data_IF_632899454254
#
_entry.id   IF_632899454254
#
_cell.length_a   1.000
_cell.length_b   1.000
_cell.length_c   1.000
_cell.angle_alpha   90.00
_cell.angle_beta   90.00
_cell.angle_gamma   90.00
#
_symmetry.space_group_name_H-M   'P 1'
#
loop_
_entity.id
_entity.type
_entity.pdbx_description
1 polymer ?
#
# COMPACT_ATOMS: atom_id res chain seq x y z
N UNK A 1 9.28 38.14 17.04
CA UNK A 1 8.51 37.83 16.00
C UNK A 1 8.82 36.78 15.18
N UNK A 2 8.46 35.40 15.56
CA UNK A 2 8.84 34.42 15.13
C UNK A 2 8.28 33.85 13.85
N UNK A 3 8.56 33.41 12.54
CA UNK A 3 8.06 32.47 11.51
C UNK A 3 8.52 31.35 12.21
N UNK A 4 8.12 29.95 12.55
CA UNK A 4 8.75 28.52 12.93
C UNK A 4 7.33 27.73 12.15
N UNK A 5 7.49 27.85 10.92
CA UNK A 5 6.78 26.52 10.26
C UNK A 5 7.65 25.19 10.57
N UNK A 6 6.91 24.17 11.32
CA UNK A 6 7.48 23.27 11.45
C UNK A 6 7.03 22.18 10.06
N UNK A 7 8.11 22.42 9.18
CA UNK A 7 7.61 21.43 7.77
C UNK A 7 8.16 20.10 9.14
N UNK A 8 7.34 19.02 9.07
CA UNK A 8 7.70 17.81 8.84
C UNK A 8 8.30 17.15 7.71
N UNK A 9 9.56 16.69 7.97
CA UNK A 9 10.72 15.89 6.97
C UNK A 9 9.94 14.99 6.98
N UNK A 10 9.39 13.95 5.82
CA UNK A 10 9.28 12.87 5.47
C UNK A 10 9.91 12.46 5.18
N UNK A 11 10.37 10.97 5.61
CA UNK A 11 11.59 10.48 5.17
C UNK A 11 12.17 10.49 3.64
N UNK A 12 13.68 10.85 3.83
CA UNK A 12 13.88 10.88 2.85
C UNK A 12 13.95 10.15 1.23
N UNK A 13 14.08 10.10 -0.01
CA UNK A 13 13.59 9.50 -0.68
C UNK A 13 14.91 8.70 -1.45
N UNK A 14 14.74 7.86 -1.08
CA UNK A 14 15.92 6.58 -1.40
C UNK A 14 15.46 6.29 -2.90
N UNK A 15 16.48 6.62 -3.49
CA UNK A 15 16.60 6.26 -5.32
C UNK A 15 16.66 4.60 -4.86
N UNK A 16 15.40 4.10 -5.63
CA UNK A 16 15.38 2.66 -5.99
C UNK A 16 15.53 2.16 -7.29
N UNK A 17 16.37 0.87 -7.71
CA UNK A 17 16.48 0.60 -8.78
C UNK A 17 15.30 0.77 -9.81
N UNK A 18 15.23 0.64 -11.38
CA UNK A 18 14.41 0.79 -12.16
C UNK A 18 13.44 -0.50 -12.00
N UNK A 19 11.99 -0.50 -12.99
CA UNK A 19 11.38 -1.19 -13.03
C UNK A 19 12.22 -2.83 -13.99
N UNK A 20 12.59 -2.55 -14.65
CA UNK A 20 13.72 -3.69 -15.57
C UNK A 20 13.93 -4.41 -14.98
N UNK A 21 14.65 -3.80 -13.64
CA UNK A 21 16.14 -4.43 -13.11
C UNK A 21 15.21 -6.26 -11.99
N UNK A 22 13.98 -5.57 -11.87
CA UNK A 22 13.36 -6.82 -10.93
C UNK A 22 13.27 -8.20 -11.59
N UNK A 23 13.10 -8.18 -13.14
CA UNK A 23 13.17 -9.36 -13.68
C UNK A 23 14.38 -10.24 -13.77
N UNK A 24 15.47 -9.80 -13.25
CA UNK A 24 16.84 -10.88 -13.20
C UNK A 24 16.70 -11.48 -11.86
N UNK A 25 16.49 -10.80 -10.60
CA UNK A 25 16.79 -11.30 -9.55
C UNK A 25 16.18 -12.87 -9.24
N UNK A 26 15.38 -13.00 -10.01
CA UNK A 26 14.28 -14.43 -10.22
C UNK A 26 15.05 -15.58 -9.94
N UNK A 27 16.26 -15.42 -10.84
CA UNK A 27 17.15 -16.93 -11.69
C UNK A 27 18.16 -17.68 -10.76
N UNK A 28 18.47 -16.56 -9.90
CA UNK A 28 19.57 -17.02 -9.24
C UNK A 28 19.76 -17.79 -7.59
N UNK A 29 18.30 -17.78 -7.07
CA UNK A 29 17.93 -18.12 -5.40
C UNK A 29 18.10 -19.70 -5.62
N UNK A 30 17.58 -20.45 -6.93
CA UNK A 30 16.49 -21.95 -6.81
C UNK A 30 17.55 -23.20 -6.09
N UNK A 31 18.51 -22.69 -5.11
CA UNK A 31 20.00 -24.05 -5.20
C UNK A 31 20.17 -24.09 -3.56
N UNK A 32 19.32 -23.64 -2.79
CA UNK A 32 19.42 -23.99 -1.45
C UNK A 32 18.33 -23.93 -0.66
N UNK A 33 17.63 -24.72 0.12
CA UNK A 33 18.01 -25.35 1.58
C UNK A 33 17.03 -26.50 1.35
N UNK A 34 17.56 -27.40 1.83
CA UNK A 34 16.79 -28.78 2.27
C UNK A 34 17.44 -28.78 3.53
N UNK A 35 15.75 -29.15 4.38
CA UNK A 35 16.04 -29.96 5.78
C UNK A 35 16.30 -28.96 6.97
N UNK A 36 15.03 -28.53 7.72
CA UNK A 36 14.93 -28.45 9.06
C UNK A 36 13.59 -29.00 9.44
N UNK A 37 13.17 -29.66 10.32
CA UNK A 37 12.34 -30.45 11.12
C UNK A 37 11.18 -30.02 11.71
N UNK A 38 10.07 -30.32 12.12
CA UNK A 38 9.15 -29.72 13.16
C UNK A 38 9.46 -29.90 14.72
N UNK A 39 9.67 -28.90 15.12
CA UNK A 39 8.50 -28.97 16.31
C UNK A 39 8.67 -27.19 17.14
N UNK A 40 7.61 -26.94 17.38
CA UNK A 40 7.15 -25.79 18.75
C UNK A 40 5.97 -25.58 18.59
N UNK A 41 5.58 -26.61 20.35
CA UNK A 41 4.45 -25.91 20.49
C UNK A 41 4.43 -24.62 21.01
N UNK A 42 2.84 -24.13 21.18
CA UNK A 42 2.43 -23.34 21.68
C UNK A 42 2.69 -23.38 23.56
N UNK A 43 3.36 -22.13 23.97
CA UNK A 43 3.16 -21.54 25.12
C UNK A 43 3.58 -20.27 25.51
N UNK A 44 2.02 -19.17 25.78
CA UNK A 44 1.50 -18.54 25.65
C UNK A 44 2.60 -17.56 26.88
N UNK A 45 3.57 -17.93 27.64
CA UNK A 45 4.56 -17.41 28.50
C UNK A 45 5.63 -16.57 27.98
N UNK A 46 5.41 -15.68 27.77
CA UNK A 46 6.56 -14.79 27.15
C UNK A 46 6.28 -13.54 26.16
N UNK A 47 5.22 -12.95 26.70
CA UNK A 47 5.25 -10.96 26.78
C UNK A 47 6.36 -10.37 27.77
N UNK A 48 7.42 -9.82 27.49
CA UNK A 48 8.63 -9.47 28.59
C UNK A 48 8.29 -9.12 29.87
N UNK A 49 8.84 -9.55 30.53
CA UNK A 49 8.72 -9.47 31.99
C UNK A 49 9.92 -8.30 32.07
N UNK A 50 10.06 -7.41 31.27
CA UNK A 50 11.41 -6.40 31.54
C UNK A 50 11.00 -5.62 31.88
N UNK A 51 11.60 -4.80 32.92
CA UNK A 51 11.64 -3.60 33.60
C UNK A 51 11.11 -2.35 32.51
N UNK A 52 11.85 -2.48 31.79
CA UNK A 52 11.63 -1.11 30.67
C UNK A 52 10.25 -1.12 30.26
N UNK A 53 9.63 -1.91 30.05
CA UNK A 53 8.27 -2.05 29.57
C UNK A 53 6.84 -1.99 30.69
N UNK A 54 7.39 -2.19 32.17
CA UNK A 54 6.32 -1.18 33.31
C UNK A 54 6.60 0.05 33.87
N UNK A 55 7.66 0.75 33.28
CA UNK A 55 7.68 1.71 33.67
C UNK A 55 7.14 2.64 31.89
N UNK A 56 6.13 3.23 32.28
CA UNK A 56 5.16 3.70 31.30
C UNK A 56 6.41 4.44 30.21
N UNK A 57 6.80 5.06 29.14
CA UNK A 57 7.17 5.48 28.12
C UNK A 57 7.19 6.97 28.57
N UNK A 58 6.32 7.11 28.78
CA UNK A 58 6.06 8.53 29.41
C UNK A 58 6.57 8.98 31.12
N UNK A 59 6.97 8.04 31.73
CA UNK A 59 7.24 8.36 32.90
C UNK A 59 8.65 8.26 32.63
N UNK A 60 9.33 7.99 31.62
CA UNK A 60 10.99 7.71 31.40
C UNK A 60 11.07 8.93 30.67
N UNK A 61 10.24 9.24 29.54
CA UNK A 61 10.20 10.90 29.01
C UNK A 61 10.50 11.69 29.96
N UNK A 62 9.07 11.77 31.17
CA UNK A 62 9.20 12.60 32.02
C UNK A 62 10.63 12.79 32.68
N UNK A 63 11.27 12.05 33.09
CA UNK A 63 12.96 11.37 33.83
C UNK A 63 13.47 11.86 33.19
N UNK A 64 13.61 12.15 32.05
CA UNK A 64 15.06 12.52 30.83
C UNK A 64 14.55 13.97 30.73
N UNK A 65 13.20 14.41 30.71
CA UNK A 65 13.16 15.64 30.31
C UNK A 65 13.41 16.80 31.47
N UNK A 66 13.41 15.58 32.99
CA UNK A 66 13.64 16.38 34.14
C UNK A 66 15.02 16.65 34.01
N UNK A 67 15.78 15.47 33.83
CA UNK A 67 17.56 15.34 33.87
C UNK A 67 17.82 16.39 32.79
N UNK A 68 17.30 16.55 31.89
CA UNK A 68 17.63 17.81 30.58
C UNK A 68 17.74 18.84 31.21
N UNK A 69 16.42 19.27 32.01
CA UNK A 69 16.07 20.36 32.42
C UNK A 69 17.11 21.08 33.32
N UNK A 70 17.25 19.68 34.31
CA UNK A 70 18.35 20.74 35.48
C UNK A 70 19.89 20.68 34.87
N UNK A 71 20.55 19.85 33.65
CA UNK A 71 21.46 20.10 32.77
C UNK A 71 21.70 21.31 32.51
N UNK A 72 20.63 21.85 31.65
CA UNK A 72 20.58 22.85 30.91
C UNK A 72 20.33 23.96 31.85
N UNK A 73 19.81 24.29 32.97
CA UNK A 73 19.67 25.24 33.73
C UNK A 73 20.71 25.62 34.40
N UNK A 74 21.78 23.96 35.32
CA UNK A 74 22.98 24.16 35.24
C UNK A 74 23.98 24.98 34.06
N UNK A 75 24.01 25.04 32.96
CA UNK A 75 25.02 25.22 32.03
C UNK A 75 24.27 26.72 31.68
N UNK A 76 23.48 27.11 32.21
CA UNK A 76 22.77 28.50 31.58
C UNK A 76 23.01 29.82 32.53
N UNK A 77 23.90 29.33 33.34
CA UNK A 77 24.64 30.05 34.45
C UNK A 77 25.95 30.81 34.08
N UNK A 78 26.98 30.21 32.76
CA UNK A 78 27.82 30.16 32.34
C UNK A 78 27.77 30.72 31.13
N UNK A 79 28.98 32.07 30.50
CA UNK A 79 28.81 32.90 29.53
C UNK A 79 28.64 31.82 28.34
N UNK A 80 27.36 32.45 27.00
CA UNK A 80 27.45 31.75 25.67
C UNK A 80 29.15 31.86 24.60
N UNK A 81 30.47 32.03 25.81
CA UNK A 81 31.87 32.40 24.79
C UNK A 81 32.07 31.01 24.07
N UNK A 82 31.87 29.78 24.90
CA UNK A 82 32.27 28.58 24.82
C UNK A 82 31.06 27.72 23.63
N UNK A 83 32.12 27.19 22.52
CA UNK A 83 31.39 26.64 21.49
C UNK A 83 31.09 24.99 21.72
N UNK A 84 31.72 24.58 22.78
CA UNK A 84 31.40 23.12 23.35
C UNK A 84 30.41 23.28 23.97
N UNK A 85 30.33 24.34 25.28
CA UNK A 85 28.75 24.73 25.96
C UNK A 85 27.52 24.38 24.97
N UNK A 86 27.68 25.52 23.78
CA UNK A 86 26.60 25.70 23.38
C UNK A 86 26.28 24.11 21.90
N UNK A 87 27.54 23.49 22.25
CA UNK A 87 26.89 22.18 21.11
C UNK A 87 26.79 21.06 22.51
N UNK A 88 27.04 21.01 23.45
CA UNK A 88 26.25 20.86 24.74
C UNK A 88 24.79 20.65 24.87
N UNK A 89 24.28 22.17 24.64
CA UNK A 89 23.52 22.26 25.04
C UNK A 89 22.75 21.89 23.81
N UNK A 90 23.14 21.70 22.22
CA UNK A 90 21.82 21.30 21.79
C UNK A 90 21.51 20.10 21.62
N UNK A 91 22.80 19.31 22.07
CA UNK A 91 22.89 17.50 22.45
C UNK A 91 21.59 17.31 23.47
N UNK A 92 21.32 18.29 24.45
CA UNK A 92 20.66 18.31 25.43
C UNK A 92 19.48 18.06 24.99
N UNK A 93 18.95 19.83 23.93
CA UNK A 93 18.04 20.02 23.11
C UNK A 93 17.56 18.99 22.37
N UNK A 94 18.34 18.08 21.70
CA UNK A 94 18.02 17.01 20.64
C UNK A 94 17.80 15.52 21.88
N UNK A 95 18.23 15.31 23.09
CA UNK A 95 17.92 14.28 24.06
C UNK A 95 16.55 13.94 25.12
N UNK A 96 16.29 15.72 25.07
CA UNK A 96 15.20 15.76 25.59
C UNK A 96 13.81 15.04 25.27
N UNK A 97 14.05 14.58 23.51
CA UNK A 97 13.34 13.30 22.53
C UNK A 97 14.08 12.32 22.85
N UNK A 98 13.82 11.48 23.64
CA UNK A 98 13.86 10.06 23.67
C UNK A 98 14.04 9.83 22.00
N UNK A 99 14.88 8.58 21.60
CA UNK A 99 14.94 8.54 20.47
C UNK A 99 13.84 7.50 20.35
N UNK A 100 12.27 7.30 19.83
CA UNK A 100 11.32 6.74 19.88
C UNK A 100 11.84 5.64 19.14
N UNK A 101 11.98 4.51 19.57
CA UNK A 101 12.29 3.36 18.78
C UNK A 101 11.58 3.53 17.28
N UNK A 102 12.16 2.26 16.39
CA UNK A 102 11.90 2.04 15.15
C UNK A 102 10.36 1.31 14.91
N UNK A 103 9.17 2.36 14.38
CA UNK A 103 8.13 1.72 14.42
C UNK A 103 8.16 0.86 13.90
N UNK A 104 7.02 -0.58 14.46
CA UNK A 104 7.05 -1.63 13.80
C UNK A 104 5.73 -1.57 12.79
N UNK A 105 5.77 -1.74 11.59
CA UNK A 105 4.49 -2.22 10.20
C UNK A 105 3.88 -3.20 10.89
N UNK A 106 3.01 -3.41 10.56
CA UNK A 106 1.83 -4.51 10.43
C UNK A 106 1.10 -4.68 9.44
N UNK A 107 1.54 -5.41 8.38
CA UNK A 107 0.62 -5.23 7.25
C UNK A 107 -0.10 -6.74 7.15
N UNK A 108 -1.69 -5.86 7.15
CA UNK A 108 -2.57 -7.11 6.68
C UNK A 108 -3.09 -7.51 5.44
N UNK A 109 -2.86 -9.04 5.21
CA UNK A 109 -2.60 -9.72 3.91
C UNK A 109 -4.13 -10.49 3.85
N UNK A 110 -4.64 -10.73 2.94
CA UNK A 110 -6.00 -11.54 2.80
C UNK A 110 -6.45 -11.45 1.58
N UNK A 111 -7.26 -12.06 0.74
CA UNK A 111 -8.21 -12.64 -0.44
C UNK A 111 -9.26 -11.28 0.26
N UNK A 112 -9.63 -10.92 -0.98
CA UNK A 112 -10.92 -9.81 -1.11
C UNK A 112 -11.70 -10.27 -0.14
N UNK A 113 -12.78 -9.79 0.52
CA UNK A 113 -13.76 -10.31 1.47
C UNK A 113 -13.40 -11.54 2.55
N UNK A 114 -12.04 -11.27 3.00
CA UNK A 114 -11.82 -12.37 4.18
C UNK A 114 -11.96 -11.77 5.42
N UNK A 115 -12.29 -10.86 5.54
CA UNK A 115 -12.34 -9.81 7.30
C UNK A 115 -11.60 -9.30 7.27
N UNK A 116 -10.32 -8.85 6.62
CA UNK A 116 -9.09 -8.16 6.98
C UNK A 116 -9.20 -6.39 7.98
N UNK A 117 -10.03 -6.06 6.94
CA UNK A 117 -10.80 -4.62 7.33
C UNK A 117 -11.31 -4.71 8.63
N UNK A 118 -12.21 -5.90 9.08
CA UNK A 118 -12.91 -6.39 10.16
C UNK A 118 -12.04 -6.07 11.61
N UNK A 119 -11.08 -7.16 11.15
CA UNK A 119 -10.26 -7.52 12.08
C UNK A 119 -9.53 -6.57 12.73
N UNK A 120 -9.28 -5.77 11.21
CA UNK A 120 -8.19 -4.57 11.99
C UNK A 120 -9.59 -3.42 12.83
N UNK A 121 -10.46 -3.42 12.54
CA UNK A 121 -11.94 -2.97 13.38
C UNK A 121 -12.08 -3.34 14.68
N UNK A 122 -11.99 -4.83 14.96
CA UNK A 122 -12.19 -5.32 15.98
C UNK A 122 -10.51 -4.90 16.61
N UNK A 123 -9.24 -5.22 16.13
CA UNK A 123 -8.35 -5.08 16.94
C UNK A 123 -8.17 -3.68 18.14
N UNK A 124 -9.11 -2.82 17.08
CA UNK A 124 -8.73 -1.21 18.11
C UNK A 124 -9.63 -1.24 18.52
N UNK A 125 -10.92 -1.74 18.41
CA UNK A 125 -12.13 -2.09 19.26
C UNK A 125 -13.26 -0.29 18.37
N UNK A 126 -12.30 -0.49 17.10
CA UNK A 126 -13.19 0.94 16.51
C UNK A 126 -13.69 1.02 14.98
N UNK A 127 -14.28 1.14 14.07
CA UNK A 127 -14.39 1.37 12.83
C UNK A 127 -13.56 2.73 11.85
N UNK A 128 -12.06 2.41 11.95
CA UNK A 128 -11.35 2.89 11.36
C UNK A 128 -11.50 2.86 10.02
N UNK A 129 -11.40 1.78 9.48
CA UNK A 129 -11.31 1.22 8.39
C UNK A 129 -12.21 0.88 7.70
N UNK A 130 -12.46 0.78 6.45
CA UNK A 130 -14.44 0.68 5.65
C UNK A 130 -14.18 -1.10 5.57
N UNK A 131 -15.42 -1.40 6.12
CA UNK A 131 -16.14 -2.71 6.16
C UNK A 131 -17.28 -2.83 4.69
N UNK A 132 -16.54 -2.53 3.84
CA UNK A 132 -17.25 -2.94 2.76
C UNK A 132 -17.37 -4.37 1.90
N UNK A 133 -18.57 -4.62 1.80
CA UNK A 133 -18.83 -5.98 1.06
C UNK A 133 -19.86 -5.97 0.61
N UNK A 134 -19.32 -4.99 -0.78
CA UNK A 134 -19.84 -5.06 -2.28
C UNK A 134 -18.65 -5.64 -3.37
N UNK A 135 -19.38 -5.56 -4.45
CA UNK A 135 -18.91 -6.65 -5.44
C UNK A 135 -17.90 -5.64 -6.07
N UNK A 136 -17.13 -4.75 -5.48
CA UNK A 136 -15.61 -4.36 -6.17
C UNK A 136 -14.99 -4.30 -4.71
N UNK A 137 -13.50 -4.47 -5.07
CA UNK A 137 -12.41 -4.33 -3.49
C UNK A 137 -13.10 -3.41 -2.83
N UNK A 138 -12.90 -3.79 -1.53
CA UNK A 138 -13.37 -3.59 -0.46
C UNK A 138 -12.51 -2.13 -0.04
N UNK A 139 -10.98 -2.24 -0.56
CA UNK A 139 -9.74 -1.43 0.03
C UNK A 139 -9.10 -0.88 -1.56
N UNK A 140 -9.23 -0.18 -2.04
CA UNK A 140 -8.73 0.48 -3.07
C UNK A 140 -7.14 0.97 -3.22
N UNK A 141 -6.99 1.88 -1.73
CA UNK A 141 -5.85 2.28 -1.34
C UNK A 141 -5.48 1.91 -0.05
N UNK A 142 -3.93 1.30 -0.27
CA UNK A 142 -3.58 1.33 1.49
C UNK A 142 -3.80 2.24 2.51
N UNK A 143 -3.96 1.41 3.41
CA UNK A 143 -4.71 2.24 4.93
C UNK A 143 -3.54 2.35 6.20
N UNK A 144 -2.83 2.94 6.26
CA UNK A 144 -1.83 3.46 7.26
C UNK A 144 -2.33 3.80 8.53
N UNK A 145 -2.45 3.25 9.41
CA UNK A 145 -3.03 4.29 10.52
C UNK A 145 -1.90 3.87 11.47
N UNK A 146 -1.62 5.23 12.22
CA UNK A 146 -0.19 5.70 12.76
C UNK A 146 -0.97 6.31 14.08
N UNK A 147 0.15 6.85 15.10
CA UNK A 147 -0.28 7.63 16.38
C UNK A 147 -0.26 8.93 15.90
N UNK A 148 -1.35 9.05 16.31
CA UNK A 148 -1.89 10.92 16.74
C UNK A 148 -1.15 11.85 17.60
N UNK A 149 -0.44 12.40 17.31
CA UNK A 149 0.99 13.03 18.45
C UNK A 149 -0.01 13.43 19.57
N UNK A 150 0.23 13.70 20.69
CA UNK A 150 -0.07 14.76 21.58
C UNK A 150 -1.83 14.14 21.52
N UNK A 151 -2.25 13.05 21.62
CA UNK A 151 -3.64 12.44 21.73
C UNK A 151 -3.61 11.76 22.77
N UNK A 152 -5.12 11.04 23.27
CA UNK A 152 -5.22 10.39 24.30
C UNK A 152 -5.49 8.78 23.49
N UNK A 153 -5.43 7.80 24.28
CA UNK A 153 -5.50 6.27 23.55
C UNK A 153 -6.68 5.97 23.06
N UNK A 154 -7.80 6.58 23.97
CA UNK A 154 -9.06 6.38 23.33
C UNK A 154 -9.49 7.48 22.93
N UNK A 155 -8.74 8.12 22.08
CA UNK A 155 -9.71 9.57 21.17
C UNK A 155 -10.44 8.92 19.93
N UNK A 156 -11.69 9.59 19.40
CA UNK A 156 -12.35 9.36 18.68
C UNK A 156 -12.04 10.41 17.21
N UNK A 157 -11.45 10.86 17.33
CA UNK A 157 -10.58 12.47 16.62
C UNK A 157 -9.49 11.44 15.90
N UNK A 158 -9.61 11.27 14.42
CA UNK A 158 -8.70 11.33 13.71
C UNK A 158 -8.42 12.30 12.93
N UNK A 159 -6.96 12.87 12.43
CA UNK A 159 -6.55 13.07 11.10
C UNK A 159 -6.29 12.46 10.09
N UNK A 160 -6.32 12.56 8.65
CA UNK A 160 -6.61 12.22 7.47
C UNK A 160 -5.31 12.52 6.85
N UNK A 161 -3.93 12.18 6.72
CA UNK A 161 -3.56 12.70 5.73
C UNK A 161 -3.16 11.32 4.33
N UNK A 162 -2.67 11.67 2.79
CA UNK A 162 -2.21 10.63 2.32
C UNK A 162 -0.52 11.04 1.96
N UNK A 163 -0.38 10.15 0.84
CA UNK A 163 0.73 9.71 0.23
C UNK A 163 0.43 10.20 -1.48
N UNK A 164 0.72 11.17 -1.93
CA UNK A 164 0.98 10.96 -3.46
C UNK A 164 2.12 10.56 -4.18
N UNK A 165 1.88 10.03 -5.44
CA UNK A 165 3.13 9.32 -6.18
C UNK A 165 4.09 10.95 -6.53
N UNK A 166 5.68 10.23 -6.84
CA UNK A 166 6.50 11.66 -7.02
C UNK A 166 6.20 12.15 -8.91
N UNK A 167 6.42 13.06 -9.24
CA UNK A 167 5.77 13.22 -10.35
C UNK A 167 6.92 12.44 -11.32
N UNK A 168 7.77 12.05 -11.44
CA UNK A 168 8.50 10.35 -11.70
C UNK A 168 7.43 9.62 -11.96
N UNK A 169 7.23 9.16 -10.95
CA UNK A 169 6.21 8.23 -10.62
C UNK A 169 5.33 7.66 -11.64
N UNK A 170 4.58 9.01 -11.82
CA UNK A 170 3.49 9.37 -12.59
C UNK A 170 3.71 9.37 -14.08
N UNK A 171 4.76 9.73 -14.75
CA UNK A 171 5.02 9.65 -15.86
C UNK A 171 4.99 8.45 -16.05
N UNK A 172 6.18 7.64 -15.29
CA UNK A 172 6.22 6.27 -15.60
C UNK A 172 5.13 5.36 -15.38
N UNK A 173 4.12 5.90 -14.65
CA UNK A 173 2.76 4.68 -14.85
C UNK A 173 2.06 5.47 -15.92
N UNK A 174 1.99 6.55 -16.36
CA UNK A 174 1.40 6.92 -17.68
C UNK A 174 1.80 6.24 -18.97
N UNK A 175 3.33 6.54 -18.79
CA UNK A 175 3.83 5.73 -20.35
C UNK A 175 3.68 4.10 -20.58
N UNK A 176 3.63 3.83 -18.78
CA UNK A 176 3.66 2.40 -18.77
C UNK A 176 2.32 1.77 -19.42
N UNK A 177 1.01 2.58 -19.08
CA UNK A 177 -0.80 2.45 -19.00
C UNK A 177 -0.50 2.59 -21.07
N UNK A 178 0.28 3.69 -21.62
CA UNK A 178 0.22 3.94 -23.08
C UNK A 178 0.65 2.85 -23.79
N UNK A 179 2.03 1.89 -23.56
CA UNK A 179 2.37 1.03 -23.76
C UNK A 179 1.79 -0.59 -23.42
N UNK A 180 0.82 -0.55 -22.60
CA UNK A 180 -0.12 -1.93 -22.16
C UNK A 180 -1.31 -1.56 -23.29
N UNK A 181 -1.85 -0.82 -23.45
CA UNK A 181 -2.87 -0.17 -24.21
C UNK A 181 -2.33 -0.06 -25.52
N UNK A 182 -1.26 0.02 -26.17
CA UNK A 182 -0.72 0.05 -27.56
C UNK A 182 -0.38 -1.58 -27.71
N UNK A 183 0.30 -2.05 -26.82
CA UNK A 183 0.36 -3.95 -27.22
C UNK A 183 -1.13 -4.62 -27.20
N UNK A 184 -1.99 -4.08 -27.05
CA UNK A 184 -3.23 -4.81 -26.74
C UNK A 184 -3.56 -4.78 -28.22
N UNK A 185 -3.69 -3.19 -28.41
CA UNK A 185 -4.32 -2.49 -29.67
C UNK A 185 -3.70 -3.17 -31.38
N UNK A 186 -2.25 -3.50 -30.88
CA UNK A 186 -1.66 -3.96 -32.25
C UNK A 186 -1.52 -5.29 -32.21
N UNK A 187 -1.91 -6.08 -30.99
CA UNK A 187 -2.45 -7.55 -31.08
C UNK A 187 -3.46 -8.09 -31.76
N UNK A 188 -4.81 -6.93 -31.38
CA UNK A 188 -5.75 -7.03 -31.61
C UNK A 188 -6.58 -6.25 -33.14
N UNK A 189 -5.84 -5.68 -33.48
CA UNK A 189 -5.48 -5.10 -34.93
C UNK A 189 -4.71 -6.61 -35.82
N UNK A 190 -3.41 -7.05 -35.50
CA UNK A 190 -3.23 -8.34 -36.31
C UNK A 190 -4.20 -9.27 -36.22
N UNK A 191 -5.17 -9.73 -35.47
CA UNK A 191 -5.68 -11.07 -35.32
C UNK A 191 -6.65 -10.33 -35.96
N UNK A 192 -7.04 -9.56 -36.13
CA UNK A 192 -8.58 -9.04 -37.38
C UNK A 192 -8.26 -8.66 -38.67
N UNK A 193 -6.39 -9.30 -39.12
CA UNK A 193 -6.10 -8.94 -40.51
C UNK A 193 -6.08 -10.60 -40.64
N UNK A 194 -5.73 -11.02 -39.83
CA UNK A 194 -5.42 -13.01 -40.42
C UNK A 194 -6.97 -13.63 -40.03
N UNK A 195 -7.85 -12.99 -39.71
CA UNK A 195 -9.54 -13.19 -40.08
C UNK A 195 -9.84 -12.62 -41.97
N UNK A 196 -9.22 -11.99 -42.50
CA UNK A 196 -9.62 -11.42 -43.51
C UNK A 196 -9.09 -12.12 -44.77
N UNK A 197 -8.51 -13.42 -44.73
CA UNK A 197 -8.17 -14.56 -45.72
C UNK A 197 -8.52 -16.15 -45.42
N UNK A 198 -10.24 -16.15 -45.58
CA UNK A 198 -10.45 -17.52 -46.32
C UNK A 198 -11.89 -16.56 -47.05
N UNK A 199 -11.79 -16.19 -47.95
CA UNK A 199 -12.24 -16.93 -49.40
C UNK A 199 -11.94 -17.35 -50.62
N UNK A 200 -12.11 -17.95 -51.65
CA UNK A 200 -11.65 -18.32 -52.89
C UNK A 200 -9.95 -19.71 -52.66
N UNK A 201 -10.03 -20.61 -52.40
CA UNK A 201 -9.57 -21.60 -53.86
C UNK A 201 -8.22 -22.05 -53.50
N UNK A 202 -8.53 -23.20 -52.45
CA UNK A 202 -7.53 -24.56 -53.03
C UNK A 202 -6.84 -25.25 -51.82
N UNK A 203 -7.33 -26.99 -52.04
CA UNK A 203 -7.57 -27.68 -51.40
C UNK A 203 -5.84 -28.35 -51.67
N UNK A 204 -5.04 -28.46 -50.54
CA UNK A 204 -4.00 -29.48 -50.76
C UNK A 204 -4.25 -29.97 -48.94
N UNK A 205 -4.07 -31.12 -49.14
CA UNK A 205 -4.26 -32.37 -48.15
C UNK A 205 -2.59 -32.12 -47.16
N UNK A 206 -2.43 -31.33 -45.83
CA UNK A 206 -1.70 -31.71 -44.53
C UNK A 206 -1.86 -31.61 -43.38
N UNK A 207 -3.10 -32.80 -43.09
CA UNK A 207 -3.22 -32.70 -41.58
C UNK A 207 -2.57 -33.57 -41.07
N UNK A 208 -2.50 -33.24 -39.74
CA UNK A 208 -1.83 -33.90 -38.47
C UNK A 208 -0.71 -32.71 -37.70
N UNK A 209 -1.52 -31.72 -36.99
CA UNK A 209 -1.20 -31.13 -35.61
C UNK A 209 -2.08 -30.27 -35.27
N UNK A 210 -2.94 -31.18 -34.70
CA UNK A 210 -4.58 -30.64 -33.99
C UNK A 210 -4.67 -31.19 -32.87
N UNK A 211 -3.64 -30.96 -31.74
CA UNK A 211 -3.80 -31.43 -30.45
C UNK A 211 -2.74 -30.69 -29.56
N UNK A 212 -2.75 -30.17 -28.58
CA UNK A 212 -2.02 -29.48 -27.67
C UNK A 212 -1.74 -28.20 -28.24
N UNK A 213 -2.02 -27.29 -28.02
CA UNK A 213 -1.96 -25.65 -27.66
C UNK A 213 -3.30 -24.83 -27.71
N UNK A 214 -4.16 -25.39 -26.38
CA UNK A 214 -5.20 -24.40 -26.23
C UNK A 214 -4.19 -23.92 -24.66
N UNK A 215 -3.47 -23.74 -24.32
CA UNK A 215 -3.02 -23.41 -22.93
C UNK A 215 -2.17 -22.06 -22.77
N UNK A 216 -1.67 -21.34 -23.71
CA UNK A 216 -0.65 -20.33 -23.95
C UNK A 216 -1.31 -18.62 -24.25
N UNK A 217 -1.08 -19.03 -25.84
CA UNK A 217 -2.24 -17.91 -26.75
C UNK A 217 -2.96 -17.29 -26.25
N UNK A 218 -4.30 -18.25 -25.56
CA UNK A 218 -5.70 -17.70 -25.13
C UNK A 218 -5.08 -16.76 -23.62
N UNK A 219 -4.76 -17.58 -23.01
CA UNK A 219 -4.18 -16.94 -21.84
C UNK A 219 -3.57 -15.70 -21.33
N UNK A 220 -2.34 -15.83 -22.79
CA UNK A 220 -1.49 -14.41 -23.04
C UNK A 220 -2.54 -13.17 -23.23
N UNK A 221 -3.43 -13.63 -24.22
CA UNK A 221 -4.51 -12.70 -25.29
C UNK A 221 -5.40 -11.87 -23.68
N UNK A 222 -6.15 -12.74 -23.23
CA UNK A 222 -6.51 -12.47 -21.63
C UNK A 222 -5.90 -11.66 -20.80
N UNK A 223 -4.58 -11.71 -20.47
CA UNK A 223 -3.71 -11.14 -19.61
C UNK A 223 -3.44 -9.88 -20.36
N UNK A 224 -3.32 -9.40 -21.60
CA UNK A 224 -2.87 -8.30 -22.40
C UNK A 224 -4.06 -7.38 -22.44
N UNK A 225 -5.24 -7.89 -22.54
CA UNK A 225 -6.77 -7.37 -22.68
C UNK A 225 -7.05 -6.86 -20.95
N UNK A 226 -6.81 -7.41 -19.61
CA UNK A 226 -6.95 -7.06 -18.56
C UNK A 226 -5.83 -6.03 -18.50
N UNK A 227 -5.24 -6.01 -18.92
CA UNK A 227 -3.90 -4.49 -18.93
C UNK A 227 -3.87 -3.04 -19.71
N UNK A 228 -5.01 -3.61 -20.56
CA UNK A 228 -5.32 -2.53 -21.23
C UNK A 228 -6.48 -1.76 -20.82
N UNK A 229 -7.56 -2.93 -20.31
CA UNK A 229 -8.38 -2.13 -19.36
C UNK A 229 -8.44 -1.72 -18.17
N UNK A 230 -7.36 -2.31 -17.60
CA UNK A 230 -6.46 -1.42 -16.33
C UNK A 230 -5.86 0.54 -17.39
N UNK A 231 -5.44 0.11 -17.61
CA UNK A 231 -4.65 1.57 -18.27
C UNK A 231 -5.82 2.43 -18.96
N UNK A 232 -6.63 2.03 -19.74
CA UNK A 232 -8.03 2.76 -20.41
C UNK A 232 -8.83 3.29 -18.91
N UNK A 233 -8.81 2.37 -17.77
CA UNK A 233 -9.95 2.89 -16.21
C UNK A 233 -8.82 4.09 -15.90
N UNK A 234 -7.11 3.63 -15.94
CA UNK A 234 -6.20 5.02 -15.11
C UNK A 234 -6.49 5.85 -16.27
N UNK A 235 -6.69 5.92 -17.24
CA UNK A 235 -7.13 7.26 -18.00
C UNK A 235 -8.32 8.10 -17.77
N UNK A 236 -9.24 6.54 -17.82
CA UNK A 236 -10.77 8.27 -17.85
C UNK A 236 -10.97 8.56 -16.27
N UNK A 237 -10.05 8.28 -15.23
CA UNK A 237 -9.56 8.42 -14.17
C UNK A 237 -8.96 10.12 -14.05
N UNK A 238 -8.16 10.02 -14.72
CA UNK A 238 -7.05 11.06 -14.58
C UNK A 238 -7.83 12.59 -15.52
N UNK A 239 -8.18 11.93 -16.69
CA UNK A 239 -8.80 12.92 -17.40
C UNK A 239 -10.61 13.50 -16.92
N UNK A 240 -10.46 12.82 -15.89
CA UNK A 240 -11.98 12.64 -15.03
C UNK A 240 -13.43 13.10 -16.07
N UNK A 241 -13.62 11.76 -16.95
CA UNK A 241 -14.72 11.53 -18.43
C UNK A 241 -15.69 11.36 -17.88
N UNK A 242 -15.85 11.18 -16.77
CA UNK A 242 -17.49 10.96 -16.22
C UNK A 242 -18.16 12.24 -15.61
N UNK A 243 -16.95 13.56 -15.59
CA UNK A 243 -17.83 14.63 -15.49
C UNK A 243 -17.81 15.78 -16.33
N UNK A 244 -16.31 15.16 -17.41
CA UNK A 244 -16.03 15.89 -18.74
C UNK A 244 -16.46 15.17 -19.81
N UNK A 245 -17.16 15.45 -20.61
CA UNK A 245 -17.97 14.89 -21.66
C UNK A 245 -16.79 15.08 -22.78
N UNK A 246 -16.45 16.08 -23.00
CA UNK A 246 -15.25 16.40 -23.88
C UNK A 246 -13.87 16.22 -23.69
N UNK A 247 -13.57 15.53 -22.56
CA UNK A 247 -12.31 14.87 -21.82
C UNK A 247 -12.91 13.23 -22.83
N UNK A 248 -13.78 12.41 -22.31
CA UNK A 248 -14.16 11.69 -22.84
C UNK A 248 -13.99 11.44 -24.65
N UNK A 249 -14.47 11.95 -24.93
CA UNK A 249 -14.82 12.21 -26.54
C UNK A 249 -13.18 12.38 -26.49
N UNK A 250 -12.52 13.01 -26.36
CA UNK A 250 -10.99 13.44 -26.77
C UNK A 250 -10.17 12.38 -26.30
N UNK A 251 -10.37 11.48 -25.43
CA UNK A 251 -9.55 10.35 -25.13
C UNK A 251 -10.06 9.29 -25.89
N UNK A 252 -11.41 9.07 -25.84
CA UNK A 252 -11.56 7.96 -26.99
C UNK A 252 -11.34 7.85 -29.08
N UNK A 253 -10.89 9.32 -28.85
CA UNK A 253 -10.49 9.45 -30.06
C UNK A 253 -8.76 9.05 -29.94
N UNK A 254 -8.20 9.42 -29.16
CA UNK A 254 -6.45 9.15 -29.04
C UNK A 254 -6.42 7.62 -28.96
N UNK A 255 -6.98 7.13 -28.11
CA UNK A 255 -7.08 5.05 -27.79
C UNK A 255 -6.85 5.01 -28.74
N UNK A 256 -7.89 4.74 -30.41
CA UNK A 256 -7.51 4.18 -31.35
C UNK A 256 -6.67 4.85 -32.31
N UNK A 257 -5.47 5.68 -32.21
CA UNK A 257 -5.06 6.26 -33.18
C UNK A 257 -3.52 5.85 -32.45
N UNK A 258 -2.48 6.37 -33.50
CA UNK A 258 -1.27 6.23 -33.48
C UNK A 258 -0.65 7.66 -32.48
N UNK A 259 -1.38 8.31 -32.20
CA UNK A 259 -1.08 10.04 -31.53
C UNK A 259 -1.19 9.62 -29.98
N UNK A 260 -1.59 8.15 -29.45
CA UNK A 260 -1.52 8.16 -27.87
C UNK A 260 -0.25 7.45 -27.50
N UNK A 261 0.85 7.55 -28.32
CA UNK A 261 2.44 7.75 -28.24
C UNK A 261 3.12 8.70 -28.41
N UNK A 262 2.16 9.91 -28.89
CA UNK A 262 3.07 11.18 -28.75
C UNK A 262 3.36 11.82 -27.24
N UNK A 263 4.15 12.62 -26.93
CA UNK A 263 4.62 13.23 -26.27
C UNK A 263 3.61 13.86 -25.93
N UNK A 264 2.68 14.57 -26.14
CA UNK A 264 1.75 15.17 -26.24
C UNK A 264 0.50 15.03 -25.45
N UNK A 265 0.27 13.05 -25.48
CA UNK A 265 -0.70 12.67 -24.67
C UNK A 265 -0.41 12.52 -23.71
N UNK A 266 0.91 12.53 -23.17
CA UNK A 266 1.38 12.10 -22.16
C UNK A 266 1.77 13.51 -20.87
N UNK A 267 1.90 14.77 -21.90
CA UNK A 267 1.82 15.87 -21.53
C UNK A 267 0.44 16.30 -21.07
N UNK A 268 -0.29 15.90 -21.35
CA UNK A 268 -2.06 16.18 -21.09
C UNK A 268 -2.25 15.08 -19.99
N UNK A 269 -2.02 13.82 -20.27
CA UNK A 269 -1.83 13.40 -18.81
C UNK A 269 -1.56 13.74 -17.57
N UNK A 270 -0.34 14.10 -17.68
CA UNK A 270 0.58 14.71 -16.79
C UNK A 270 0.17 16.17 -16.07
N UNK A 271 -0.39 17.36 -16.99
CA UNK A 271 -1.14 18.23 -16.36
C UNK A 271 -2.70 18.19 -15.69
N UNK A 272 -3.26 16.80 -16.40
CA UNK A 272 -4.66 16.73 -15.62
C UNK A 272 -4.54 15.98 -14.03
N UNK A 273 -2.86 14.95 -14.23
CA UNK A 273 -2.57 14.39 -13.16
C UNK A 273 -2.43 15.68 -11.81
N UNK A 274 -1.74 16.93 -12.43
CA UNK A 274 -1.04 17.71 -11.49
C UNK A 274 -2.28 18.54 -10.63
N UNK A 275 -3.52 18.41 -11.62
CA UNK A 275 -4.34 19.56 -11.09
C UNK A 275 -5.39 18.60 -10.18
N UNK A 276 -5.35 17.40 -10.25
CA UNK A 276 -6.20 16.23 -9.63
C UNK A 276 -4.99 15.96 -8.30
N UNK A 277 -4.34 16.27 -8.48
CA UNK A 277 -2.97 16.15 -7.02
C UNK A 277 -3.14 17.38 -5.70
N UNK A 278 -3.59 18.87 -6.69
CA UNK A 278 -3.54 19.77 -5.92
C UNK A 278 -5.50 19.87 -5.26
N UNK A 279 -5.95 19.15 -6.16
CA UNK A 279 -7.89 19.14 -5.52
C UNK A 279 -8.13 18.44 -4.88
N UNK A 280 -7.16 16.66 -4.63
CA UNK A 280 -7.15 15.92 -3.34
C UNK A 280 -6.13 16.69 -2.55
N UNK A 281 -4.85 17.69 -2.31
CA UNK A 281 -4.62 17.77 -1.46
C UNK A 281 -5.22 19.16 -0.48
N UNK A 282 -5.90 19.51 -1.40
CA UNK A 282 -6.98 20.75 -0.50
C UNK A 282 -7.99 19.71 -0.02
N UNK A 283 -8.47 19.01 -0.68
CA UNK A 283 -9.53 17.78 0.08
C UNK A 283 -9.06 17.89 1.76
N UNK A 284 -7.72 16.98 1.43
CA UNK A 284 -7.47 16.59 2.67
C UNK A 284 -6.85 17.30 4.13
N UNK A 285 -6.48 18.81 3.47
CA UNK A 285 -6.69 19.42 4.13
C UNK A 285 -6.95 19.87 5.39
N UNK A 286 -8.40 19.71 4.64
CA UNK A 286 -9.77 20.07 5.35
C UNK A 286 -9.83 18.71 6.62
N UNK A 287 -8.96 17.82 6.45
CA UNK A 287 -9.61 16.71 7.58
C UNK A 287 -8.98 16.23 8.47
N UNK A 288 -8.85 17.32 9.36
CA UNK A 288 -8.52 17.31 10.70
C UNK A 288 -9.42 16.98 11.70
N UNK A 289 -9.01 16.26 12.91
CA UNK A 289 -10.29 16.12 14.12
C UNK A 289 -11.16 15.04 13.49
N UNK A 290 -11.64 14.23 12.28
CA UNK A 290 -12.88 13.59 11.54
C UNK A 290 -12.77 12.74 12.78
N UNK A 291 -14.35 12.33 13.31
CA UNK A 291 -14.81 11.62 13.75
C UNK A 291 -14.91 10.18 13.50
N UNK A 292 -14.52 9.48 14.00
CA UNK A 292 -14.78 7.55 13.43
C UNK A 292 -15.84 7.45 12.87
N UNK A 293 -16.89 7.95 13.35
CA UNK A 293 -18.37 7.72 12.25
C UNK A 293 -18.50 8.58 11.34
N UNK A 294 -17.71 9.17 10.89
CA UNK A 294 -17.37 10.40 9.66
C UNK A 294 -16.18 9.57 9.02
N UNK A 295 -15.23 9.10 9.34
CA UNK A 295 -13.88 8.20 8.53
C UNK A 295 -14.72 7.68 7.32
N UNK A 296 -15.48 7.02 7.40
CA UNK A 296 -15.93 6.30 6.12
C UNK A 296 -16.41 7.49 4.69
N UNK A 297 -17.27 8.38 5.43
CA UNK A 297 -17.49 9.06 4.49
C UNK A 297 -16.57 9.75 3.97
N UNK A 298 -15.24 10.34 4.60
CA UNK A 298 -14.41 11.13 4.17
C UNK A 298 -13.31 10.34 3.55
N UNK A 299 -13.22 8.47 3.84
CA UNK A 299 -12.92 8.12 2.73
C UNK A 299 -13.07 8.16 1.49
N UNK A 300 -14.15 7.54 1.39
CA UNK A 300 -15.14 7.41 0.25
C UNK A 300 -14.78 8.73 -0.69
N UNK A 301 -15.08 9.91 -0.19
CA UNK A 301 -14.26 10.90 -1.32
C UNK A 301 -12.73 11.15 -1.54
N UNK A 302 -11.77 10.46 -0.73
CA UNK A 302 -10.81 10.19 -1.59
C UNK A 302 -10.70 8.85 -2.01
N UNK A 303 -10.91 7.74 -2.59
CA UNK A 303 -11.13 6.81 -3.22
C UNK A 303 -11.01 7.22 -4.24
N UNK A 304 -12.05 8.31 -4.53
CA UNK A 304 -12.39 8.63 -6.22
C UNK A 304 -11.46 9.08 -6.89
N UNK A 305 -10.17 9.42 -6.38
CA UNK A 305 -8.85 9.74 -6.89
C UNK A 305 -7.83 8.73 -7.08
N UNK A 306 -8.42 7.45 -6.64
CA UNK A 306 -7.18 6.01 -6.56
C UNK A 306 -7.65 6.12 -8.09
N UNK A 307 -6.44 5.67 -8.98
CA UNK A 307 -5.37 5.67 -8.58
C UNK A 307 -4.30 6.57 -8.56
N UNK A 308 -4.42 7.63 -8.09
CA UNK A 308 -3.69 9.28 -7.99
C UNK A 308 -3.28 9.22 -6.77
N UNK A 309 -3.81 8.08 -5.59
CA UNK A 309 -3.17 8.85 -4.36
C UNK A 309 -2.40 6.58 -4.19
N UNK A 310 -1.21 7.04 -3.80
CA UNK A 310 -0.05 5.95 -3.02
C UNK A 310 -0.97 5.16 -2.04
N UNK A 311 -1.27 5.91 -0.64
CA UNK A 311 -1.93 5.51 0.52
C UNK A 311 -2.44 6.63 1.34
N UNK A 312 -3.45 6.10 2.21
CA UNK A 312 -4.16 7.46 3.24
C UNK A 312 -3.41 6.81 4.67
N UNK A 313 -3.22 7.46 5.28
CA UNK A 313 -3.27 7.54 6.81
C UNK A 313 -3.96 8.02 7.47
N UNK A 314 -4.33 7.41 8.53
CA UNK A 314 -5.40 7.55 9.60
C UNK A 314 -4.21 7.74 10.92
N UNK A 315 -4.36 8.80 11.01
CA UNK A 315 -3.42 9.36 12.52
C UNK A 315 -4.42 9.26 13.89
N UNK A 316 -4.26 8.26 14.69
CA UNK A 316 -5.46 8.72 16.07
C UNK A 316 -5.12 7.90 17.01
N UNK A 317 -5.43 8.14 18.35
CA UNK A 317 -4.73 7.34 19.57
C UNK A 317 -5.06 6.00 19.60
N UNK A 318 -4.47 5.12 19.94
CA UNK A 318 -4.68 3.92 20.37
C UNK A 318 -3.49 3.32 21.12
N UNK A 319 -3.52 2.37 21.73
CA UNK A 319 -1.99 2.56 23.07
C UNK A 319 -1.25 1.59 22.36
N UNK A 320 -1.38 0.78 21.68
CA UNK A 320 -0.70 0.10 19.85
C UNK A 320 0.08 0.74 19.55
N UNK A 321 -0.56 2.13 18.82
CA UNK A 321 0.13 3.08 18.22
C UNK A 321 1.54 3.83 18.51
N UNK A 322 0.57 4.34 20.19
CA UNK A 322 1.77 4.99 21.01
C UNK A 322 2.96 4.00 21.74
N UNK A 323 2.84 2.43 21.54
CA UNK A 323 3.99 1.85 22.02
C UNK A 323 4.40 1.62 19.90
N UNK A 324 4.52 2.83 19.12
CA UNK A 324 5.50 2.77 17.89
C UNK A 324 4.94 1.16 16.73
N UNK A 325 3.72 0.54 17.26
CA UNK A 325 3.23 -0.11 16.65
C UNK A 325 2.23 0.39 15.04
N UNK A 326 2.78 0.09 13.35
CA UNK A 326 1.69 0.53 12.64
C UNK A 326 0.97 -0.58 12.11
N UNK A 327 -0.10 -0.15 11.65
CA UNK A 327 -1.21 -1.42 11.12
C UNK A 327 -1.21 -0.63 9.68
N UNK A 328 -0.75 -1.38 8.62
CA UNK A 328 -1.75 -1.18 7.41
C UNK A 328 -2.43 -2.06 6.96
N UNK A 329 -3.56 -1.61 6.34
CA UNK A 329 -4.46 -2.49 5.53
C UNK A 329 -4.43 -2.27 4.09
N UNK A 330 -3.76 -3.77 3.68
CA UNK A 330 -3.58 -3.67 2.28
C UNK A 330 -4.77 -4.41 1.46
N UNK A 331 -5.10 -4.10 0.14
CA UNK A 331 -6.23 -4.21 -0.25
C UNK A 331 -5.79 -6.02 -1.03
N UNK A 332 -7.06 -6.79 -0.97
CA UNK A 332 -7.04 -7.94 -1.40
C UNK A 332 -5.49 -8.44 -2.52
N UNK A 333 -5.23 -9.97 -2.73
CA UNK A 333 -3.85 -10.39 -3.13
C UNK A 333 -4.63 -10.76 -4.76
N UNK A 334 -5.54 -11.31 -4.37
CA UNK A 334 -6.11 -11.61 -6.07
C UNK A 334 -6.49 -10.50 -6.91
N UNK A 335 -6.57 -8.98 -6.35
CA UNK A 335 -6.74 -8.05 -7.49
C UNK A 335 -6.16 -8.18 -8.92
N UNK A 336 -6.91 -8.27 -10.13
CA UNK A 336 -6.30 -7.84 -11.33
C UNK A 336 -5.48 -6.70 -11.94
N UNK A 337 -6.05 -5.99 -10.99
CA UNK A 337 -5.55 -4.34 -11.26
C UNK A 337 -4.06 -3.97 -10.80
N UNK A 338 -3.07 -4.03 -11.77
CA UNK A 338 -1.73 -4.20 -12.12
C UNK A 338 -1.00 -2.65 -11.00
N UNK A 339 -1.82 -1.54 -11.13
CA UNK A 339 -1.17 -0.46 -10.16
C UNK A 339 -1.41 -0.89 -8.64
N UNK A 340 -2.23 -1.57 -8.39
CA UNK A 340 -2.70 -2.42 -6.85
C UNK A 340 -1.71 -3.22 -7.25
N UNK A 341 -1.57 -3.84 -7.81
CA UNK A 341 -0.59 -4.81 -6.85
C UNK A 341 0.77 -4.60 -6.71
N UNK A 342 1.62 -3.41 -7.40
CA UNK A 342 2.53 -2.98 -7.48
C UNK A 342 2.73 -2.33 -6.43
N UNK A 343 1.47 -1.32 -6.15
CA UNK A 343 1.22 -0.82 -5.19
C UNK A 343 1.52 -1.89 -3.39
N UNK A 344 0.93 -2.81 -3.65
CA UNK A 344 0.93 -3.32 -2.61
C UNK A 344 2.36 -4.21 -2.06
N UNK A 345 2.94 -4.38 -3.60
CA UNK A 345 4.53 -5.19 -3.05
C UNK A 345 5.01 -4.34 -2.56
N UNK A 346 5.22 -2.78 -2.61
CA UNK A 346 6.28 -1.63 -1.98
C UNK A 346 5.57 -1.47 -0.73
N UNK A 347 4.40 -2.34 0.26
CA UNK A 347 4.14 -1.42 1.41
C UNK A 347 4.86 -2.87 1.70
N UNK A 348 4.63 -4.56 1.49
CA UNK A 348 4.53 -5.74 1.86
C UNK A 348 6.24 -5.42 1.85
N UNK A 349 7.16 -4.85 0.46
CA UNK A 349 8.38 -4.71 1.41
C UNK A 349 9.11 -4.08 1.68
N UNK A 350 8.16 -3.22 2.80
CA UNK A 350 8.72 -2.18 3.70
C UNK A 350 7.96 -2.39 5.33
N UNK A 351 6.89 -3.89 5.03
CA UNK A 351 6.73 -4.28 6.46
C UNK A 351 8.03 -4.93 7.09
N UNK A 352 7.77 -4.71 8.45
CA UNK A 352 8.57 -5.36 9.47
C UNK A 352 7.87 -6.93 9.59
N UNK A 353 6.32 -7.15 9.64
CA UNK A 353 5.80 -8.21 9.97
C UNK A 353 4.19 -8.16 8.99
N UNK A 354 3.94 -9.48 8.97
CA UNK A 354 3.01 -9.90 7.86
C UNK A 354 1.81 -10.64 9.17
N UNK A 355 0.62 -9.99 8.66
CA UNK A 355 -0.77 -10.68 9.29
C UNK A 355 -1.79 -11.08 8.00
N UNK A 356 -1.21 -12.48 7.79
CA UNK A 356 -2.42 -13.28 6.65
C UNK A 356 -3.42 -13.84 7.13
N UNK A 357 -4.65 -12.91 6.86
CA UNK A 357 -6.28 -13.25 7.01
C UNK A 357 -6.66 -14.16 6.48
N UNK A 358 -6.76 -15.39 6.73
CA UNK A 358 -8.03 -16.39 6.20
C UNK A 358 -9.49 -16.49 6.69
N UNK A 359 -10.45 -17.13 6.14
CA UNK A 359 -11.57 -17.86 6.99
C UNK A 359 -11.63 -18.90 6.68
N UNK A 360 -11.05 -20.36 6.00
CA UNK A 360 -10.85 -21.49 5.76
C UNK A 360 -10.07 -22.00 6.31
N UNK A 361 -9.72 -23.06 6.31
CA UNK A 361 -8.22 -23.96 6.49
C UNK A 361 -7.43 -23.53 5.64
N UNK A 362 -6.40 -22.99 5.54
CA UNK A 362 -5.43 -22.57 4.90
C UNK A 362 -4.98 -23.60 3.92
N UNK A 363 -4.78 -24.62 4.12
CA UNK A 363 -4.84 -26.08 3.18
C UNK A 363 -5.67 -26.29 2.23
N UNK A 364 -7.00 -25.82 2.22
CA UNK A 364 -8.38 -26.02 0.86
C UNK A 364 -7.80 -24.88 0.29
N UNK A 365 -6.73 -24.11 0.05
CA UNK A 365 -6.74 -22.69 -1.22
C UNK A 365 -4.96 -22.79 -1.53
N UNK A 366 -5.32 -23.29 -2.61
CA UNK A 366 -3.75 -23.19 -3.16
C UNK A 366 -3.14 -21.16 -3.02
N UNK A 367 -4.46 -20.20 -3.56
CA UNK A 367 -3.89 -19.14 -3.64
C UNK A 367 -3.68 -18.83 -2.30
N UNK A 368 -4.13 -19.23 -1.22
CA UNK A 368 -3.67 -19.01 0.46
C UNK A 368 -2.62 -19.66 0.96
N UNK A 369 -2.27 -20.68 0.65
CA UNK A 369 -1.02 -21.31 0.70
C UNK A 369 -0.21 -20.63 -0.36
N UNK A 370 -0.30 -20.09 -1.48
CA UNK A 370 0.95 -19.62 -1.76
C UNK A 370 1.07 -18.25 -0.92
N UNK A 371 0.17 -17.54 -0.49
CA UNK A 371 0.68 -16.52 -0.43
C UNK A 371 1.30 -16.34 1.45
N UNK A 372 0.72 -17.23 2.03
CA UNK A 372 1.61 -17.61 3.40
C UNK A 372 2.56 -18.09 3.07
N UNK A 373 3.52 -19.26 2.21
CA UNK A 373 4.42 -19.20 1.65
C UNK A 373 5.49 -18.05 1.80
N UNK A 374 4.55 -16.83 0.57
CA UNK A 374 5.24 -15.96 -0.01
C UNK A 374 5.84 -15.07 1.31
N UNK A 375 4.23 -15.06 2.24
CA UNK A 375 4.74 -13.77 3.44
C UNK A 375 6.14 -14.91 4.28
N UNK A 376 6.27 -15.90 4.55
CA UNK A 376 7.25 -16.66 5.38
C UNK A 376 8.65 -16.75 4.15
N UNK A 377 8.45 -16.66 3.08
CA UNK A 377 9.89 -16.24 1.84
C UNK A 377 10.40 -14.85 2.35
N UNK A 378 9.34 -13.72 2.37
CA UNK A 378 9.61 -12.46 2.39
C UNK A 378 10.12 -11.79 4.36
N UNK A 379 9.68 -12.42 4.99
CA UNK A 379 10.00 -12.41 6.13
C UNK A 379 10.51 -13.28 7.34
N UNK A 380 10.29 -14.64 7.20
CA UNK A 380 10.14 -15.72 8.03
C UNK A 380 9.19 -16.19 8.64
N UNK A 381 9.17 -17.21 9.09
CA UNK A 381 7.92 -17.70 9.98
C UNK A 381 7.77 -16.74 11.39
N UNK A 382 8.98 -16.54 12.25
CA UNK A 382 9.06 -15.51 13.48
C UNK A 382 8.31 -13.93 13.21
N UNK A 383 8.10 -13.64 11.67
CA UNK A 383 7.61 -12.30 11.18
C UNK A 383 6.39 -12.47 10.44
N UNK A 384 5.97 -14.16 10.28
CA UNK A 384 4.22 -13.95 9.47
C UNK A 384 3.39 -14.51 10.63
N UNK A 385 2.59 -13.70 10.81
CA UNK A 385 1.28 -14.12 11.95
C UNK A 385 0.30 -14.77 10.64
N UNK A 386 -0.48 -16.13 10.99
CA UNK A 386 -1.72 -16.26 10.54
C UNK A 386 -3.02 -17.02 11.24
N UNK A 387 -3.91 -15.29 11.05
CA UNK A 387 -5.22 -15.47 11.74
C UNK A 387 -6.35 -16.48 10.89
N UNK A 388 -6.88 -16.89 11.78
CA UNK A 388 -8.51 -17.38 11.08
C UNK A 388 -9.61 -16.99 11.38
N UNK A 389 -10.24 -16.40 10.62
CA UNK A 389 -11.29 -15.29 11.28
C UNK A 389 -12.51 -15.90 10.64
N UNK A 390 -13.86 -15.96 11.34
CA UNK A 390 -15.20 -16.83 11.51
C UNK A 390 -14.88 -17.77 11.95
N UNK A 391 -13.95 -18.15 13.11
CA UNK A 391 -14.25 -19.60 13.92
C UNK A 391 -15.40 -19.72 14.64
N UNK A 392 -15.83 -18.67 14.90
CA UNK A 392 -17.70 -18.44 15.60
C UNK A 392 -19.16 -19.23 14.67
N UNK A 393 -18.29 -19.00 13.22
CA UNK A 393 -19.19 -19.31 12.50
C UNK A 393 -19.13 -21.09 12.17
N UNK A 394 -18.11 -21.35 12.55
CA UNK A 394 -17.71 -22.96 12.04
C UNK A 394 -18.48 -23.81 13.30
N UNK A 395 -18.24 -22.95 14.51
CA UNK A 395 -18.03 -23.82 15.70
C UNK A 395 -20.50 -23.78 15.80
N UNK A 396 -20.90 -23.17 14.83
CA UNK A 396 -22.79 -23.15 14.68
C UNK A 396 -22.62 -24.03 14.17
N UNK A 397 -22.13 -24.61 13.20
CA UNK A 397 -22.51 -25.55 12.03
C UNK A 397 -22.23 -27.08 12.71
N UNK A 398 -21.64 -27.47 13.80
CA UNK A 398 -21.56 -28.49 14.61
C UNK A 398 -22.50 -28.32 15.91
N UNK A 399 -23.89 -27.87 15.64
CA UNK A 399 -25.09 -28.21 16.42
C UNK A 399 -26.41 -28.69 15.85
#
# INVERSE_FOLDING_TARGET
>A
MSDRSLSLALPVPVVLPKFAEFKAADSTVRSKITGISDSAQSSTNGLASDSFYDRMHMEIDDDVRNMCAKLSEAISEFPETSEELSHLLARLSDAYHMPKGTALLAAFLGMMGVGKSTLINALFGRVLVTNSGGVLACTSIPTVIIWKKGTMDNTKLSDLAIQLFTEEQYQDCVREQINRWTEWYAHSSKSKQIVRYEDEGSLSEAHIFQEYSKSSGEFDRAQLKRGADTAKEYFEIILNVQENVISKQALEAVLHSDDIKEEEFLERCMTEIRKRCVQITELVASLKNVHDRDLRKQRAQIDKFWPLVKAVYIETGHTLLRNNIHVVDLPGYDDNNQIRNAIIDQFRAKADMEIVVTRTRVASSVSQEHWLDESIRRRGPDRTLLVTNGSDADLLSVR
#
